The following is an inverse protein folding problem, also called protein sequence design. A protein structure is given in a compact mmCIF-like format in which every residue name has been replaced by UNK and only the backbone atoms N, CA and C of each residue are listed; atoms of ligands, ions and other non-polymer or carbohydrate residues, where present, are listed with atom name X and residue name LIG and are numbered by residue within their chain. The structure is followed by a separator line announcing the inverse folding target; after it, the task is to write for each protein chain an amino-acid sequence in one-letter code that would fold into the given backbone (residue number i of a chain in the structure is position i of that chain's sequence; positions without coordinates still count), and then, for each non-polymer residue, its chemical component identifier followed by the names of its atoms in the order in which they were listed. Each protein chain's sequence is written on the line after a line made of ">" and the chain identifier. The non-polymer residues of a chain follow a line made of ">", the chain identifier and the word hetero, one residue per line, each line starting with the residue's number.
data_IF_899724828363
#
_entry.id   IF_899724828363
#
_cell.length_a   1.000
_cell.length_b   1.000
_cell.length_c   1.000
_cell.angle_alpha   90.00
_cell.angle_beta   90.00
_cell.angle_gamma   90.00
#
_symmetry.space_group_name_H-M   'P 1'
#
loop_
_entity.id
_entity.type
_entity.pdbx_description
1 polymer ?
#
# COMPACT_ATOMS: atom_id res chain seq x y z
N UNK A 1 -16.67 -32.87 18.21
CA UNK A 1 -16.89 -31.21 17.85
C UNK A 1 -18.12 -31.20 17.58
N UNK A 2 -18.84 -30.29 18.78
CA UNK A 2 -19.79 -30.58 19.48
C UNK A 2 -21.21 -29.19 18.27
N UNK A 3 -22.51 -29.72 17.89
CA UNK A 3 -22.89 -28.97 16.93
C UNK A 3 -22.97 -27.42 16.97
N UNK A 4 -22.78 -26.70 18.20
CA UNK A 4 -22.53 -25.47 18.89
C UNK A 4 -21.52 -24.76 17.78
N UNK A 5 -20.08 -25.40 17.41
CA UNK A 5 -18.98 -24.89 16.92
C UNK A 5 -19.48 -24.22 15.15
N UNK A 6 -20.54 -25.17 14.66
CA UNK A 6 -20.66 -24.81 13.08
C UNK A 6 -21.58 -24.30 12.69
N UNK A 7 -22.36 -23.35 13.46
CA UNK A 7 -22.82 -22.11 14.24
C UNK A 7 -21.85 -20.65 13.82
N UNK A 8 -20.96 -21.28 14.26
CA UNK A 8 -19.45 -19.83 14.94
C UNK A 8 -18.99 -19.89 13.54
N UNK A 9 -19.01 -20.55 12.69
CA UNK A 9 -17.91 -20.32 11.37
C UNK A 9 -18.45 -19.47 10.39
N UNK A 10 -17.83 -18.05 10.34
CA UNK A 10 -18.32 -17.07 9.32
C UNK A 10 -18.78 -15.49 9.88
N UNK A 11 -18.84 -15.82 11.88
CA UNK A 11 -19.68 -14.83 12.48
C UNK A 11 -18.32 -14.16 12.50
N UNK A 12 -18.61 -12.40 12.83
CA UNK A 12 -17.55 -11.78 13.37
C UNK A 12 -16.93 -12.39 14.45
N UNK A 13 -17.08 -13.18 15.56
CA UNK A 13 -16.55 -13.39 16.89
C UNK A 13 -15.33 -14.53 15.62
N UNK A 14 -16.01 -15.44 14.84
CA UNK A 14 -14.83 -16.33 14.31
C UNK A 14 -13.98 -15.46 13.38
N UNK A 15 -14.15 -14.54 12.82
CA UNK A 15 -13.23 -13.63 11.79
C UNK A 15 -12.24 -13.17 12.91
N UNK A 16 -12.87 -12.39 14.13
CA UNK A 16 -12.00 -11.77 14.88
C UNK A 16 -11.22 -12.66 15.77
N UNK A 17 -11.44 -13.89 16.42
CA UNK A 17 -10.69 -14.81 16.76
C UNK A 17 -9.72 -15.67 15.68
N UNK A 18 -9.55 -15.97 14.52
CA UNK A 18 -8.72 -16.14 13.56
C UNK A 18 -7.63 -15.31 13.31
N UNK A 19 -8.25 -13.81 13.06
CA UNK A 19 -7.38 -12.82 13.09
C UNK A 19 -6.01 -13.04 14.37
N UNK A 20 -6.64 -13.11 15.45
CA UNK A 20 -6.11 -13.28 16.64
C UNK A 20 -4.97 -14.74 16.16
N UNK A 21 -5.55 -15.41 15.80
CA UNK A 21 -4.34 -16.55 16.10
C UNK A 21 -3.10 -16.61 15.11
N UNK A 22 -2.55 -14.80 14.85
CA UNK A 22 -1.58 -14.60 14.40
C UNK A 22 -0.11 -14.46 15.51
N UNK A 23 0.71 -15.33 15.47
CA UNK A 23 1.81 -15.19 16.33
C UNK A 23 2.13 -14.20 16.35
N UNK A 24 3.57 -13.81 17.91
CA UNK A 24 4.32 -12.72 17.67
C UNK A 24 4.95 -12.58 16.49
N UNK A 25 5.20 -11.61 15.71
CA UNK A 25 6.05 -11.45 14.60
C UNK A 25 6.89 -9.97 14.44
N UNK A 26 8.38 -10.13 14.29
CA UNK A 26 9.23 -8.78 14.54
C UNK A 26 10.01 -8.83 13.12
N UNK A 27 9.90 -9.17 11.96
CA UNK A 27 10.06 -9.15 11.14
C UNK A 27 9.35 -9.91 9.17
N UNK A 28 9.86 -9.30 8.13
CA UNK A 28 9.55 -9.67 7.28
C UNK A 28 10.38 -10.95 6.48
N UNK A 29 9.35 -11.62 5.53
CA UNK A 29 10.38 -12.66 4.72
C UNK A 29 11.24 -11.82 3.51
N UNK A 30 12.35 -11.95 3.32
CA UNK A 30 12.98 -11.97 1.90
C UNK A 30 12.01 -12.53 0.83
N UNK A 31 12.37 -12.36 -0.33
CA UNK A 31 11.14 -12.81 -1.45
C UNK A 31 11.45 -14.42 -1.57
N UNK A 32 12.99 -14.38 -1.14
CA UNK A 32 13.07 -16.16 -1.18
C UNK A 32 12.66 -16.75 -0.13
N UNK A 33 12.59 -16.34 1.16
CA UNK A 33 12.01 -17.13 2.29
C UNK A 33 10.51 -17.16 2.19
N UNK A 34 9.74 -16.11 1.89
CA UNK A 34 8.53 -15.42 1.35
C UNK A 34 8.15 -17.29 0.27
N UNK A 35 8.69 -17.10 -1.18
CA UNK A 35 8.46 -18.51 -2.03
C UNK A 35 8.83 -19.36 -1.33
N UNK A 36 9.97 -20.04 -0.60
CA UNK A 36 10.30 -21.27 -0.35
C UNK A 36 9.37 -21.46 1.00
N UNK A 37 8.47 -20.75 1.45
CA UNK A 37 7.47 -21.27 2.43
C UNK A 37 6.50 -21.65 1.92
N UNK A 38 5.86 -21.24 1.18
CA UNK A 38 5.34 -21.58 -0.32
C UNK A 38 5.26 -22.76 -0.44
N UNK A 39 6.50 -22.74 -1.27
CA UNK A 39 7.05 -24.11 -1.94
C UNK A 39 6.42 -25.01 -0.79
N UNK A 40 7.19 -24.86 0.76
CA UNK A 40 7.28 -25.94 1.26
C UNK A 40 5.38 -26.49 2.26
N UNK A 41 4.40 -25.08 2.04
CA UNK A 41 3.47 -25.44 1.86
C UNK A 41 2.57 -26.52 0.89
N UNK A 42 3.04 -26.09 0.04
CA UNK A 42 2.72 -26.70 -1.86
C UNK A 42 3.06 -28.76 -1.48
N UNK A 43 4.73 -28.31 -0.97
CA UNK A 43 4.84 -30.45 -0.60
C UNK A 43 4.07 -30.81 0.32
N UNK A 44 4.31 -29.72 1.71
CA UNK A 44 3.59 -30.69 2.62
C UNK A 44 1.81 -31.36 2.24
N UNK A 45 1.12 -30.63 1.52
CA UNK A 45 -0.19 -30.43 1.17
C UNK A 45 -0.74 -30.55 -0.37
N UNK A 46 0.57 -31.64 -1.04
CA UNK A 46 0.02 -32.05 -2.35
C UNK A 46 -1.20 -31.66 -3.45
N UNK A 47 -2.39 -32.34 -2.27
CA UNK A 47 -3.53 -32.62 -2.72
C UNK A 47 -4.62 -31.18 -2.47
N UNK A 48 -4.07 -30.50 -1.78
CA UNK A 48 -4.69 -28.98 -1.50
C UNK A 48 -4.13 -28.03 -2.14
N UNK A 49 -2.82 -27.43 -2.42
CA UNK A 49 -2.01 -26.26 -3.21
C UNK A 49 -1.83 -26.85 -4.34
N UNK A 50 -1.88 -26.08 -5.26
CA UNK A 50 -1.28 -25.83 -6.89
C UNK A 50 -0.27 -24.52 -6.93
N UNK A 51 0.85 -24.99 -7.17
CA UNK A 51 1.20 -23.83 -7.48
C UNK A 51 1.48 -23.90 -9.06
N UNK A 52 1.82 -22.20 -9.41
CA UNK A 52 1.88 -22.29 -10.93
C UNK A 52 2.81 -20.85 -10.94
N UNK A 53 3.13 -20.93 -12.21
CA UNK A 53 3.88 -19.44 -12.66
C UNK A 53 3.41 -18.95 -13.16
N UNK A 54 2.94 -17.54 -13.07
CA UNK A 54 1.79 -16.42 -13.88
C UNK A 54 2.71 -15.98 -14.84
N UNK A 55 4.07 -15.52 -14.69
CA UNK A 55 4.81 -14.79 -15.05
C UNK A 55 6.04 -14.32 -14.79
N UNK A 56 6.81 -13.26 -15.56
CA UNK A 56 8.70 -13.50 -14.88
C UNK A 56 8.25 -11.85 -14.71
N UNK A 57 9.24 -11.28 -14.08
CA UNK A 57 9.35 -10.06 -13.66
C UNK A 57 10.63 -9.42 -14.75
N UNK A 58 10.89 -8.19 -14.74
CA UNK A 58 12.11 -7.25 -15.16
C UNK A 58 12.53 -7.68 -15.75
N UNK A 59 13.69 -8.24 -14.35
CA UNK A 59 15.27 -8.66 -14.01
C UNK A 59 15.16 -10.27 -14.32
N UNK A 60 13.85 -11.13 -14.59
CA UNK A 60 13.92 -12.58 -15.02
C UNK A 60 13.60 -13.42 -13.67
N UNK A 61 12.92 -12.49 -12.64
CA UNK A 61 12.21 -13.70 -11.68
C UNK A 61 11.09 -14.50 -12.24
N UNK A 62 11.03 -15.41 -12.08
CA UNK A 62 9.66 -15.87 -11.78
C UNK A 62 8.48 -15.55 -10.64
N UNK A 63 7.45 -15.30 -11.24
CA UNK A 63 6.09 -14.82 -10.26
C UNK A 63 5.23 -15.96 -10.18
N UNK A 64 5.47 -16.33 -8.88
CA UNK A 64 4.63 -17.81 -8.19
C UNK A 64 3.39 -17.05 -7.66
N UNK A 65 2.31 -18.52 -8.47
CA UNK A 65 0.58 -18.31 -8.22
C UNK A 65 0.72 -19.56 -6.84
N UNK A 66 -0.08 -19.63 -5.67
CA UNK A 66 -0.08 -20.72 -4.93
C UNK A 66 -1.85 -20.63 -5.09
N UNK A 67 -2.53 -21.84 -5.24
CA UNK A 67 -3.73 -21.85 -5.14
C UNK A 67 -4.42 -22.80 -3.95
N UNK A 68 -5.16 -22.40 -3.32
CA UNK A 68 -5.68 -23.28 -2.38
C UNK A 68 -7.13 -23.90 -2.39
N UNK A 69 -7.54 -24.85 -2.17
CA UNK A 69 -9.07 -25.38 -1.76
C UNK A 69 -9.49 -25.67 -3.89
N UNK A 70 -11.37 -25.95 -3.68
CA UNK A 70 -11.76 -26.55 -4.56
C UNK A 70 -13.29 -26.25 -4.91
N UNK A 71 -13.75 -24.97 -4.10
CA UNK A 71 -15.16 -24.31 -3.72
C UNK A 71 -14.98 -23.67 -5.55
N UNK A 72 -16.18 -23.43 -5.20
CA UNK A 72 -16.60 -22.17 -6.68
C UNK A 72 -16.34 -21.06 -7.01
N UNK A 73 -16.54 -20.68 -5.63
CA UNK A 73 -16.09 -19.02 -5.15
C UNK A 73 -14.29 -18.90 -5.87
N UNK A 74 -14.26 -18.16 -6.25
CA UNK A 74 -13.01 -17.67 -6.35
C UNK A 74 -12.38 -16.30 -6.26
N UNK A 75 -11.16 -16.26 -5.21
CA UNK A 75 -11.01 -14.88 -4.40
C UNK A 75 -9.41 -15.05 -5.07
N UNK A 76 -8.81 -13.99 -5.51
CA UNK A 76 -7.24 -13.52 -5.50
C UNK A 76 -6.96 -12.58 -4.36
N UNK A 77 -5.64 -12.88 -4.14
CA UNK A 77 -4.88 -12.09 -2.86
C UNK A 77 -3.90 -11.85 -3.22
N UNK A 78 -2.91 -10.48 -3.40
CA UNK A 78 -1.52 -10.27 -4.11
C UNK A 78 -0.83 -9.30 -3.38
N UNK A 79 0.21 -9.63 -2.90
CA UNK A 79 1.26 -8.54 -2.10
C UNK A 79 2.37 -8.23 -3.01
N UNK A 80 3.34 -7.20 -2.42
CA UNK A 80 4.68 -6.33 -3.21
C UNK A 80 3.78 -5.73 -4.79
N UNK A 81 2.39 -5.10 -4.32
CA UNK A 81 2.01 -4.42 -5.35
C UNK A 81 2.75 -2.56 -5.46
N UNK A 82 3.45 -2.88 -4.34
CA UNK A 82 3.99 -1.79 -3.64
C UNK A 82 4.76 -2.40 -3.17
N UNK A 83 6.04 -2.40 -3.57
CA UNK A 83 7.50 -3.13 -3.30
C UNK A 83 8.17 -2.60 -1.50
N UNK A 84 7.70 -1.13 -1.43
CA UNK A 84 8.00 -0.83 0.32
C UNK A 84 6.87 -1.58 1.00
N UNK A 85 6.35 -2.46 0.80
CA UNK A 85 4.42 -2.80 1.76
C UNK A 85 4.49 -4.23 2.06
N UNK A 86 5.48 -5.07 3.03
CA UNK A 86 5.32 -6.13 3.11
C UNK A 86 4.57 -7.18 3.68
N UNK A 87 3.64 -5.99 4.81
CA UNK A 87 2.52 -6.71 5.51
C UNK A 87 2.08 -7.76 5.01
N UNK A 88 1.35 -7.86 3.51
CA UNK A 88 0.93 -8.85 2.55
C UNK A 88 1.99 -10.20 2.48
N UNK A 89 3.40 -9.97 2.79
CA UNK A 89 3.89 -10.99 2.78
C UNK A 89 3.30 -12.26 3.98
N UNK A 90 3.50 -11.87 5.40
CA UNK A 90 2.82 -12.28 6.25
C UNK A 90 1.53 -12.64 6.51
N UNK A 91 0.93 -11.33 6.09
CA UNK A 91 -0.79 -12.12 5.58
C UNK A 91 -0.96 -13.09 4.89
N UNK A 92 -0.27 -13.32 3.74
CA UNK A 92 0.00 -14.72 2.80
C UNK A 92 0.08 -15.83 3.39
N UNK A 93 1.05 -15.77 4.20
CA UNK A 93 1.46 -16.62 4.82
C UNK A 93 0.70 -17.90 5.30
N UNK A 94 0.48 -16.69 6.52
CA UNK A 94 -0.87 -16.66 7.81
C UNK A 94 -2.35 -17.45 7.04
N UNK A 95 -2.29 -16.84 5.92
CA UNK A 95 -3.78 -17.20 5.37
C UNK A 95 -3.65 -19.02 4.80
N UNK A 96 -2.57 -18.98 4.05
CA UNK A 96 -2.41 -19.72 3.23
C UNK A 96 -2.22 -21.40 4.23
N UNK A 97 -1.43 -21.03 5.26
CA UNK A 97 -1.41 -22.07 6.45
C UNK A 97 -2.64 -22.33 7.31
N UNK A 98 -3.44 -21.20 7.57
CA UNK A 98 -5.07 -21.69 8.00
C UNK A 98 -6.06 -22.15 7.28
N UNK A 99 -5.55 -21.96 6.12
CA UNK A 99 -6.49 -22.52 4.81
C UNK A 99 -5.96 -23.98 4.67
N UNK A 100 -4.51 -24.53 4.82
CA UNK A 100 -4.01 -25.88 5.01
C UNK A 100 -4.55 -26.55 6.07
N UNK A 101 -4.60 -25.91 7.13
CA UNK A 101 -4.76 -26.86 8.40
C UNK A 101 -6.43 -26.42 8.75
N UNK A 102 -7.09 -25.87 8.46
CA UNK A 102 -8.49 -25.78 8.83
C UNK A 102 -9.79 -26.27 7.38
N UNK A 103 -9.95 -27.33 7.62
CA UNK A 103 -10.73 -28.34 6.68
C UNK A 103 -12.68 -26.99 6.69
N UNK A 104 -12.68 -27.21 7.83
CA UNK A 104 -13.99 -26.40 8.34
C UNK A 104 -13.93 -25.01 7.97
N UNK A 105 -12.79 -24.46 7.74
CA UNK A 105 -12.79 -23.02 7.58
C UNK A 105 -12.76 -22.99 5.73
N UNK A 106 -12.30 -24.04 5.38
CA UNK A 106 -12.26 -24.29 3.71
C UNK A 106 -13.87 -24.55 3.19
N UNK A 107 -14.50 -25.46 4.13
CA UNK A 107 -16.09 -25.55 4.23
C UNK A 107 -16.59 -24.56 3.89
N UNK A 108 -16.24 -23.77 5.02
CA UNK A 108 -17.15 -22.36 5.02
C UNK A 108 -17.23 -21.20 3.60
N UNK A 109 -16.27 -20.85 3.67
CA UNK A 109 -15.73 -20.12 2.47
C UNK A 109 -16.35 -20.62 1.12
N UNK A 110 -16.48 -22.17 0.88
CA UNK A 110 -16.82 -22.72 -0.19
C UNK A 110 -15.78 -21.93 -1.42
N UNK A 111 -14.49 -22.00 -1.23
CA UNK A 111 -13.64 -20.71 -2.16
C UNK A 111 -12.21 -21.95 -2.37
N UNK A 112 -12.25 -21.72 -4.21
CA UNK A 112 -11.10 -21.39 -4.68
C UNK A 112 -9.97 -20.22 -4.53
N UNK A 113 -8.63 -20.19 -3.65
CA UNK A 113 -7.89 -18.87 -3.02
C UNK A 113 -6.91 -19.14 -3.92
N UNK A 114 -6.68 -17.99 -4.59
CA UNK A 114 -5.26 -17.94 -5.11
C UNK A 114 -4.68 -16.78 -4.90
N UNK A 115 -2.97 -17.55 -4.14
CA UNK A 115 -2.58 -16.41 -3.21
C UNK A 115 -1.18 -15.72 -4.29
N UNK A 116 -0.97 -14.77 -4.68
CA UNK A 116 0.32 -14.43 -5.63
C UNK A 116 1.23 -14.14 -4.23
N UNK A 117 2.20 -14.85 -3.54
CA UNK A 117 3.24 -13.68 -2.30
C UNK A 117 3.57 -12.83 -3.02
N UNK A 118 4.62 -12.30 -3.97
CA UNK A 118 4.68 -11.59 -4.11
C UNK A 118 4.91 -11.01 -5.98
N UNK A 119 3.90 -9.92 -6.47
CA UNK A 119 4.30 -9.77 -7.62
C UNK A 119 4.75 -9.04 -8.25
N UNK A 120 6.16 -7.87 -7.43
CA UNK A 120 6.81 -7.31 -7.83
C UNK A 120 8.35 -7.57 -7.28
N UNK A 121 8.81 -9.10 -7.41
CA UNK A 121 10.38 -9.47 -6.69
C UNK A 121 11.23 -8.58 -6.85
N UNK A 122 11.52 -7.77 -8.19
CA UNK A 122 12.63 -7.20 -8.50
C UNK A 122 12.56 -5.51 -7.38
N UNK A 123 11.69 -5.33 -7.40
CA UNK A 123 11.30 -4.09 -6.16
C UNK A 123 11.21 -4.54 -4.98
N UNK A 124 10.65 -5.17 -4.84
CA UNK A 124 10.88 -5.65 -3.07
C UNK A 124 12.37 -6.44 -2.84
N UNK A 125 13.09 -6.54 -3.19
CA UNK A 125 14.31 -7.02 -3.08
C UNK A 125 15.27 -5.62 -2.69
N UNK A 126 15.03 -4.53 -3.18
CA UNK A 126 15.49 -3.36 -2.99
C UNK A 126 14.86 -3.05 -1.53
N UNK A 127 13.97 -3.47 -0.74
CA UNK A 127 13.65 -3.08 0.60
C UNK A 127 14.10 -4.40 1.58
N UNK A 128 14.41 -5.35 0.99
CA UNK A 128 15.07 -6.21 1.89
C UNK A 128 16.19 -6.09 3.12
N UNK A 129 16.24 -4.88 2.92
CA UNK A 129 17.57 -4.44 3.85
C UNK A 129 17.05 -3.87 5.25
N UNK A 130 16.03 -3.71 5.14
CA UNK A 130 14.83 -3.01 6.45
C UNK A 130 14.50 -4.12 7.02
N UNK A 131 13.89 -5.23 6.82
CA UNK A 131 12.61 -6.30 7.27
C UNK A 131 12.80 -6.91 8.30
N UNK A 132 14.53 -6.80 8.53
CA UNK A 132 14.54 -7.59 10.02
C UNK A 132 14.48 -6.78 11.46
N UNK A 133 14.73 -5.15 10.89
CA UNK A 133 14.43 -4.08 12.01
C UNK A 133 12.69 -3.39 11.74
N UNK A 134 11.80 -4.09 11.27
CA UNK A 134 10.81 -2.77 10.69
C UNK A 134 10.28 -1.80 11.65
N UNK A 135 10.52 -2.01 13.22
CA UNK A 135 10.35 -1.01 14.45
C UNK A 135 10.89 0.52 13.77
N UNK A 136 12.25 0.28 13.52
CA UNK A 136 13.16 1.58 13.76
C UNK A 136 12.86 2.73 12.43
N UNK A 137 12.01 3.19 12.49
CA UNK A 137 11.61 4.61 11.47
C UNK A 137 13.09 4.93 11.05
N UNK A 138 14.28 4.98 11.24
CA UNK A 138 15.17 6.22 10.73
C UNK A 138 15.62 4.36 9.87
N UNK A 139 15.81 3.25 10.49
CA UNK A 139 16.11 2.17 9.67
C UNK A 139 15.45 2.01 8.53
N UNK A 140 14.24 1.83 8.64
CA UNK A 140 13.26 1.74 7.59
C UNK A 140 13.45 2.75 6.07
N UNK A 141 13.51 4.25 6.77
CA UNK A 141 13.85 4.88 5.48
C UNK A 141 15.05 4.89 4.93
N UNK A 142 16.11 4.49 5.29
CA UNK A 142 17.66 4.23 5.10
C UNK A 142 17.64 2.77 3.77
N UNK A 143 16.48 1.77 4.38
CA UNK A 143 16.32 0.85 3.45
C UNK A 143 15.19 1.09 2.33
N UNK A 144 14.45 2.27 2.26
CA UNK A 144 13.50 2.32 1.36
C UNK A 144 13.49 2.49 0.22
N UNK A 145 12.62 2.02 -0.68
CA UNK A 145 12.73 1.71 -1.91
C UNK A 145 11.19 2.05 -2.93
N UNK A 146 10.46 3.19 -3.20
CA UNK A 146 9.50 3.41 -3.58
C UNK A 146 9.89 3.32 -5.45
N UNK A 147 9.54 2.37 -6.50
CA UNK A 147 9.48 2.70 -7.91
C UNK A 147 9.09 3.93 -8.61
N UNK A 148 9.24 4.36 -9.57
CA UNK A 148 8.57 5.79 -10.33
C UNK A 148 7.05 5.24 -10.47
N UNK A 149 6.19 6.01 -10.63
CA UNK A 149 4.82 5.85 -10.57
C UNK A 149 4.25 5.05 -11.42
N UNK A 150 5.22 4.91 -12.73
CA UNK A 150 5.12 3.79 -13.56
C UNK A 150 5.95 2.78 -14.15
N UNK A 151 6.17 2.63 -12.89
CA UNK A 151 7.14 1.48 -12.67
C UNK A 151 6.55 0.27 -11.21
N UNK A 152 5.21 1.04 -11.16
CA UNK A 152 4.78 -0.21 -9.98
C UNK A 152 3.69 -0.80 -10.49
N UNK A 153 3.15 -2.02 -9.93
CA UNK A 153 2.28 -3.03 -10.16
C UNK A 153 1.08 -2.23 -10.71
N UNK A 154 0.23 -1.74 -9.25
CA UNK A 154 -0.18 -0.67 -8.77
C UNK A 154 0.00 0.25 -10.16
N UNK A 155 -1.11 0.56 -10.50
CA UNK A 155 -0.72 2.30 -11.73
C UNK A 155 -0.22 2.09 -12.96
N UNK A 156 -0.08 0.77 -12.96
CA UNK A 156 0.35 0.28 -14.84
C UNK A 156 -0.45 -0.52 -15.41
N UNK A 157 -1.93 -0.90 -14.92
CA UNK A 157 -2.99 -1.18 -15.54
C UNK A 157 -3.06 -0.48 -16.40
N UNK A 158 -3.75 -0.61 -17.75
CA UNK A 158 -4.10 0.07 -19.27
C UNK A 158 -5.53 0.05 -18.96
N UNK A 159 -5.89 2.06 -19.31
CA UNK A 159 -7.03 2.27 -19.58
C UNK A 159 -6.96 3.29 -20.76
N UNK A 160 -8.57 3.42 -20.86
CA UNK A 160 -8.49 4.67 -22.29
C UNK A 160 -9.48 5.48 -22.01
N UNK A 161 -9.64 6.71 -21.54
CA UNK A 161 -10.89 7.45 -21.12
C UNK A 161 -10.76 8.67 -21.62
N UNK A 162 -11.31 9.21 -22.81
CA UNK A 162 -11.53 10.47 -23.22
C UNK A 162 -10.26 10.51 -24.50
N UNK A 163 -9.38 11.62 -24.67
CA UNK A 163 -8.16 11.49 -24.40
C UNK A 163 -7.24 11.23 -24.11
N UNK A 164 -7.03 10.33 -22.92
CA UNK A 164 -6.30 10.19 -22.31
C UNK A 164 -5.79 8.31 -22.33
N UNK A 165 -4.60 7.87 -22.25
CA UNK A 165 -4.75 6.40 -22.44
C UNK A 165 -3.22 5.96 -21.78
N UNK A 166 -3.45 5.08 -21.00
CA UNK A 166 -2.05 4.49 -20.47
C UNK A 166 -1.60 2.54 -21.20
N UNK A 167 -0.75 2.62 -21.63
CA UNK A 167 -0.28 1.17 -22.50
C UNK A 167 1.36 0.74 -22.11
N UNK A 168 1.64 1.48 -21.28
CA UNK A 168 2.56 1.15 -20.89
C UNK A 168 2.96 -0.09 -19.59
N UNK A 169 2.57 -1.06 -19.65
CA UNK A 169 2.08 -2.48 -19.07
C UNK A 169 3.09 -3.02 -18.76
N UNK A 170 3.74 -2.93 -17.46
CA UNK A 170 5.26 -4.01 -16.73
C UNK A 170 4.57 -5.04 -16.87
N UNK A 171 6.01 -5.74 -17.21
CA UNK A 171 5.50 -7.73 -16.96
C UNK A 171 5.04 -8.52 -15.91
N UNK A 172 5.26 -7.51 -15.28
CA UNK A 172 4.99 -7.85 -13.50
C UNK A 172 2.97 -7.58 -13.36
N UNK A 173 2.58 -6.51 -13.93
CA UNK A 173 0.79 -6.04 -14.09
C UNK A 173 0.52 -7.17 -14.76
N UNK A 174 1.42 -7.33 -16.40
CA UNK A 174 0.70 -8.24 -17.46
C UNK A 174 0.39 -9.31 -17.16
N UNK A 175 1.50 -9.92 -15.79
CA UNK A 175 1.32 -11.30 -15.46
C UNK A 175 -0.17 -11.09 -14.26
N UNK A 176 -0.19 -10.26 -13.35
CA UNK A 176 -1.60 -9.97 -12.91
C UNK A 176 -2.96 -10.07 -13.56
N UNK A 177 -2.82 -9.09 -14.90
CA UNK A 177 -4.02 -9.04 -15.47
C UNK A 177 -4.79 -10.39 -16.33
N UNK A 178 -3.80 -11.02 -16.44
CA UNK A 178 -3.85 -12.47 -17.24
C UNK A 178 -4.54 -13.49 -16.05
N UNK A 179 -3.90 -13.03 -14.63
CA UNK A 179 -4.64 -14.09 -13.62
C UNK A 179 -5.94 -13.46 -13.48
N UNK A 180 -6.05 -12.54 -13.25
CA UNK A 180 -7.55 -11.34 -13.18
C UNK A 180 -8.17 -12.17 -14.25
N UNK A 181 -7.97 -11.71 -15.52
CA UNK A 181 -9.16 -12.09 -17.01
C UNK A 181 -9.20 -13.84 -16.93
N UNK A 182 -8.01 -14.74 -16.17
CA UNK A 182 -8.94 -16.12 -16.59
C UNK A 182 -9.41 -16.64 -14.73
N UNK A 183 -8.67 -15.81 -13.74
CA UNK A 183 -9.76 -16.65 -12.55
C UNK A 183 -11.54 -16.12 -12.37
N UNK A 184 -11.31 -14.55 -13.03
CA UNK A 184 -12.37 -13.36 -12.89
C UNK A 184 -13.07 -13.56 -11.34
N UNK A 185 -12.19 -13.05 -10.34
CA UNK A 185 -12.03 -13.38 -8.60
C UNK A 185 -13.60 -12.56 -8.77
N UNK A 186 -14.31 -13.39 -8.04
CA UNK A 186 -15.64 -12.62 -7.05
C UNK A 186 -14.78 -11.65 -5.96
N UNK A 187 -13.92 -11.87 -5.22
CA UNK A 187 -12.99 -11.35 -4.06
C UNK A 187 -11.71 -10.86 -4.53
N UNK A 188 -11.52 -10.01 -4.51
CA UNK A 188 -10.38 -9.67 -5.07
C UNK A 188 -9.64 -8.68 -3.51
N UNK A 189 -8.35 -8.66 -3.16
CA UNK A 189 -7.80 -8.57 -1.68
C UNK A 189 -6.30 -7.90 -2.56
N UNK A 190 -5.93 -6.24 -3.00
CA UNK A 190 -4.81 -6.09 -2.79
C UNK A 190 -4.09 -5.50 -1.56
N UNK A 191 -3.23 -6.22 -1.10
CA UNK A 191 -2.55 -6.13 0.19
C UNK A 191 -1.63 -4.70 0.11
N UNK A 192 -1.70 -3.80 0.86
CA UNK A 192 -0.95 -2.78 0.68
C UNK A 192 -0.27 -2.16 2.39
N UNK A 193 -0.01 -1.04 2.36
CA UNK A 193 0.94 -0.54 3.57
C UNK A 193 0.50 0.69 3.66
N UNK A 194 0.14 1.61 4.83
CA UNK A 194 0.47 2.83 5.25
C UNK A 194 1.79 2.86 6.44
N UNK A 195 2.37 4.18 6.05
CA UNK A 195 3.03 4.26 7.08
C UNK A 195 2.93 4.81 8.83
N UNK A 196 2.06 6.22 8.71
CA UNK A 196 2.28 6.37 9.60
C UNK A 196 0.42 7.24 9.92
N UNK A 197 -0.39 6.96 10.87
CA UNK A 197 -1.39 7.45 11.29
C UNK A 197 -2.38 5.62 11.90
N UNK A 198 -4.12 5.96 10.89
CA UNK A 198 -4.26 4.91 11.71
C UNK A 198 -4.93 3.65 10.22
N UNK A 199 -5.42 2.94 10.72
CA UNK A 199 -6.06 1.58 9.61
C UNK A 199 -7.10 2.89 8.73
N UNK A 200 -7.21 2.47 7.49
CA UNK A 200 -8.39 2.71 6.32
C UNK A 200 -8.11 1.75 5.54
N UNK A 201 -9.65 1.40 4.42
CA UNK A 201 -9.73 0.65 3.77
C UNK A 201 -10.77 1.27 2.39
N UNK A 202 -10.03 0.66 1.29
CA UNK A 202 -11.00 0.99 0.15
C UNK A 202 -11.85 -0.28 -0.17
N UNK A 203 -12.54 0.15 -0.46
CA UNK A 203 -13.82 -0.97 -1.45
C UNK A 203 -14.42 -0.91 -2.60
N UNK A 204 -14.80 -1.56 -3.57
CA UNK A 204 -15.21 -1.29 -5.19
C UNK A 204 -16.59 -0.79 -4.92
N UNK A 205 -17.39 -1.47 -3.34
CA UNK A 205 -18.85 -1.28 -3.41
C UNK A 205 -19.11 -1.58 -1.47
N UNK A 206 -20.16 -1.15 -1.74
CA UNK A 206 -20.37 -1.10 -0.03
C UNK A 206 -21.00 -2.99 -0.11
N UNK A 207 -20.56 -3.63 1.05
CA UNK A 207 -21.02 -4.76 1.06
C UNK A 207 -22.62 -4.67 2.85
N UNK A 208 -23.38 -5.32 2.91
CA UNK A 208 -23.92 -5.19 4.23
C UNK A 208 -23.07 -5.97 5.15
N UNK A 209 -23.19 -5.35 6.43
CA UNK A 209 -22.22 -5.19 7.72
C UNK A 209 -20.69 -5.55 7.60
N UNK A 210 -19.99 -5.48 6.02
CA UNK A 210 -18.64 -5.22 6.18
C UNK A 210 -17.99 -4.16 6.46
N UNK A 211 -18.54 -2.76 7.10
CA UNK A 211 -18.12 -1.76 7.57
C UNK A 211 -18.22 -2.04 8.85
N UNK A 212 -18.96 -2.61 9.58
CA UNK A 212 -19.07 -2.86 11.15
C UNK A 212 -17.99 -4.12 11.03
N UNK A 213 -17.44 -4.66 10.52
CA UNK A 213 -16.20 -5.67 10.51
C UNK A 213 -14.94 -4.94 10.42
N UNK A 214 -14.86 -4.20 9.30
CA UNK A 214 -13.84 -3.75 8.97
C UNK A 214 -13.51 -2.59 10.43
N UNK A 215 -14.05 -2.04 10.98
CA UNK A 215 -13.92 -1.40 12.24
C UNK A 215 -13.91 -2.18 13.92
N UNK A 216 -14.36 -2.94 13.73
CA UNK A 216 -14.28 -4.01 14.87
C UNK A 216 -12.73 -4.83 14.90
N UNK A 217 -12.27 -5.12 14.08
CA UNK A 217 -11.16 -5.83 13.21
C UNK A 217 -9.83 -4.95 13.95
N UNK A 218 -9.37 -3.86 13.47
CA UNK A 218 -8.84 -3.07 14.53
C UNK A 218 -8.76 -2.59 15.67
N UNK A 219 -10.70 -2.30 16.35
CA UNK A 219 -10.33 -1.94 16.81
C UNK A 219 -9.95 -3.08 18.24
N UNK A 220 -10.20 -4.51 17.95
CA UNK A 220 -9.83 -5.73 18.92
C UNK A 220 -8.49 -6.08 19.13
N UNK A 221 -7.69 -5.12 18.48
CA UNK A 221 -6.38 -4.82 18.41
C UNK A 221 -5.54 -3.72 19.01
N UNK A 222 -6.30 -2.99 19.04
CA UNK A 222 -6.29 -1.32 19.58
C UNK A 222 -5.72 -0.59 18.94
N UNK A 223 -5.98 -0.84 17.52
CA UNK A 223 -5.71 0.08 16.51
C UNK A 223 -6.19 0.89 16.19
N UNK A 224 -6.06 2.18 16.12
CA UNK A 224 -6.86 3.42 15.64
C UNK A 224 -7.14 3.21 14.20
N UNK A 225 -8.36 3.94 13.71
CA UNK A 225 -8.45 4.39 12.07
C UNK A 225 -8.47 5.64 11.84
N UNK A 226 -7.95 5.56 10.33
CA UNK A 226 -7.01 6.91 9.77
C UNK A 226 -8.57 8.23 10.10
N UNK A 227 -8.86 9.06 10.85
CA UNK A 227 -9.70 9.76 10.43
C UNK A 227 -9.45 11.16 10.35
N UNK A 228 -8.08 11.26 9.78
CA UNK A 228 -8.00 12.66 9.33
C UNK A 228 -7.93 12.45 7.61
N UNK A 229 -6.99 13.35 7.11
CA UNK A 229 -7.37 13.74 5.98
C UNK A 229 -7.69 12.69 4.80
N UNK A 230 -8.19 12.56 4.02
CA UNK A 230 -8.51 11.21 3.01
C UNK A 230 -7.04 11.49 2.06
N UNK A 231 -6.58 10.09 1.39
CA UNK A 231 -5.79 10.83 0.88
C UNK A 231 -5.88 11.48 -0.36
N UNK A 232 -7.38 11.05 -1.23
CA UNK A 232 -7.53 12.22 -2.18
C UNK A 232 -8.74 12.55 -1.75
N UNK A 233 -8.94 14.41 -2.59
CA UNK A 233 -10.08 14.88 -2.00
C UNK A 233 -11.84 14.21 -2.83
N UNK A 234 -10.86 13.74 -4.12
CA UNK A 234 -11.87 13.10 -4.95
C UNK A 234 -12.70 11.57 -4.37
N UNK A 235 -12.28 11.05 -3.57
CA UNK A 235 -12.30 9.69 -2.79
C UNK A 235 -13.99 9.80 -2.43
N UNK A 236 -14.75 8.86 -2.29
CA UNK A 236 -16.37 8.87 -1.81
C UNK A 236 -16.15 8.10 -0.73
N UNK A 237 -16.07 8.91 0.28
CA UNK A 237 -16.05 8.21 1.77
C UNK A 237 -17.85 7.69 2.17
N UNK A 238 -17.13 6.46 2.79
CA UNK A 238 -19.20 5.55 2.72
C UNK A 238 -18.95 5.56 4.63
N UNK A 239 -17.82 5.61 5.17
CA UNK A 239 -17.72 5.44 6.77
C UNK A 239 -16.43 6.22 7.23
N UNK A 240 -16.29 6.01 8.53
CA UNK A 240 -15.04 6.30 8.80
C UNK A 240 -13.75 5.80 8.80
N UNK A 241 -12.67 6.31 7.77
CA UNK A 241 -11.64 5.33 7.45
C UNK A 241 -11.80 4.13 6.19
N UNK A 242 -12.91 4.33 5.47
CA UNK A 242 -13.55 3.75 4.51
C UNK A 242 -14.33 3.97 3.01
N UNK A 243 -13.13 4.16 2.85
CA UNK A 243 -13.42 4.94 0.81
C UNK A 243 -14.06 4.15 -0.21
N UNK A 244 -14.47 4.08 -0.98
CA UNK A 244 -14.52 3.63 -2.60
C UNK A 244 -13.41 3.74 -3.35
N UNK A 245 -13.16 2.91 -3.95
CA UNK A 245 -12.19 2.58 -4.77
C UNK A 245 -12.34 3.65 -5.57
N UNK A 246 -10.87 4.51 -6.57
CA UNK A 246 -11.18 5.69 -7.47
C UNK A 246 -11.37 4.54 -8.39
N UNK A 247 -11.01 5.56 -9.70
CA UNK A 247 -10.02 5.31 -10.79
C UNK A 247 -9.55 6.24 -11.25
N UNK A 248 -9.17 5.92 -12.38
CA UNK A 248 -7.95 7.47 -13.18
C UNK A 248 -9.08 8.13 -14.01
N UNK A 249 -10.26 7.48 -14.55
CA UNK A 249 -11.63 8.27 -14.91
C UNK A 249 -12.49 9.15 -13.85
N UNK A 250 -12.30 8.76 -12.72
CA UNK A 250 -12.92 9.39 -11.50
C UNK A 250 -12.35 10.32 -11.34
N UNK A 251 -11.12 10.05 -10.64
CA UNK A 251 -9.88 11.21 -10.96
C UNK A 251 -9.87 13.02 -11.97
N UNK A 252 -10.07 12.04 -13.50
CA UNK A 252 -10.14 12.80 -14.28
C UNK A 252 -11.60 13.86 -14.32
N UNK A 253 -12.35 13.14 -13.97
CA UNK A 253 -13.97 13.93 -13.75
C UNK A 253 -13.79 14.78 -12.84
N UNK A 254 -13.43 14.68 -11.60
CA UNK A 254 -13.33 15.68 -10.54
C UNK A 254 -12.55 16.86 -10.85
N UNK A 255 -11.14 16.57 -11.38
CA UNK A 255 -10.36 17.92 -11.94
C UNK A 255 -11.39 18.38 -12.93
N UNK A 256 -11.98 18.13 -13.95
CA UNK A 256 -13.01 18.44 -14.66
C UNK A 256 -13.96 19.02 -14.30
N UNK A 257 -14.55 19.11 -13.23
CA UNK A 257 -15.35 19.18 -12.77
C UNK A 257 -15.19 21.09 -11.59
N UNK A 258 -13.59 20.76 -11.35
CA UNK A 258 -12.28 22.29 -10.75
C UNK A 258 -11.92 23.05 -11.92
N UNK A 259 -12.67 22.76 -13.12
CA UNK A 259 -11.61 23.14 -14.18
C UNK A 259 -10.16 23.25 -14.10
N UNK A 260 -9.84 22.14 -13.92
CA UNK A 260 -8.19 22.04 -14.22
C UNK A 260 -7.91 21.04 -14.91
N UNK A 261 -6.97 21.18 -15.76
CA UNK A 261 -6.56 20.01 -16.92
C UNK A 261 -5.98 19.08 -15.88
N UNK A 262 -5.77 18.17 -16.07
CA UNK A 262 -5.67 17.43 -15.37
C UNK A 262 -3.79 16.77 -16.18
N UNK A 263 -3.67 16.99 -17.42
CA UNK A 263 -2.41 17.27 -18.38
C UNK A 263 -2.29 15.41 -18.24
N UNK A 264 -1.05 15.13 -18.87
CA UNK A 264 -0.70 13.82 -19.20
C UNK A 264 -0.71 13.37 -17.90
N UNK A 265 -1.31 11.98 -17.99
CA UNK A 265 -1.29 11.30 -16.72
C UNK A 265 0.08 10.34 -16.60
N UNK A 266 1.22 10.17 -15.93
CA UNK A 266 2.61 9.54 -16.02
C UNK A 266 2.23 8.03 -15.74
N UNK A 267 1.19 7.52 -14.99
CA UNK A 267 0.82 6.28 -14.76
C UNK A 267 -0.28 5.73 -15.55
N UNK A 268 -0.89 4.21 -15.17
CA UNK A 268 -1.76 3.62 -15.60
C UNK A 268 -2.96 3.69 -14.46
N UNK A 269 -4.12 2.72 -14.80
CA UNK A 269 -5.46 2.57 -13.33
C UNK A 269 -4.33 1.38 -12.49
N UNK A 270 -5.49 1.35 -11.29
CA UNK A 270 -5.12 0.21 -10.91
C UNK A 270 -5.99 -0.96 -10.80
N UNK A 271 -5.52 -2.15 -9.91
CA UNK A 271 -6.09 -3.31 -9.96
C UNK A 271 -7.03 -3.61 -9.70
N UNK A 272 -8.02 -3.05 -8.96
CA UNK A 272 -9.49 -2.87 -8.70
C UNK A 272 -9.94 -2.39 -10.15
N UNK A 273 -10.11 -1.05 -10.76
CA UNK A 273 -10.50 -0.84 -11.68
C UNK A 273 -10.86 -1.95 -13.17
N UNK A 274 -9.14 -2.31 -13.04
CA UNK A 274 -9.30 -3.60 -14.42
C UNK A 274 -10.01 -4.52 -14.28
N UNK A 275 -10.26 -5.13 -12.64
CA UNK A 275 -10.67 -6.02 -12.11
C UNK A 275 -12.14 -5.71 -12.08
N UNK A 276 -12.74 -4.73 -12.17
CA UNK A 276 -14.16 -3.95 -12.33
C UNK A 276 -15.04 -4.90 -13.44
N UNK A 277 -14.28 -5.09 -14.99
CA UNK A 277 -14.88 -5.41 -15.93
C UNK A 277 -15.29 -6.95 -15.47
N UNK A 278 -15.42 -7.96 -14.26
CA UNK A 278 -15.54 -8.96 -14.19
C UNK A 278 -16.97 -8.88 -13.09
N UNK A 279 -16.95 -7.82 -12.93
CA UNK A 279 -17.72 -7.85 -11.56
C UNK A 279 -17.14 -7.54 -9.86
N UNK A 280 -15.87 -8.07 -10.07
CA UNK A 280 -15.17 -8.23 -8.87
C UNK A 280 -14.94 -7.39 -7.90
N UNK A 281 -15.92 -8.01 -6.07
CA UNK A 281 -15.35 -6.98 -5.58
C UNK A 281 -13.56 -6.82 -5.10
N UNK A 282 -13.41 -5.78 -4.97
CA UNK A 282 -12.31 -5.15 -4.43
C UNK A 282 -12.15 -4.48 -3.14
N UNK A 283 -11.16 -5.34 -1.90
CA UNK A 283 -10.90 -4.87 -0.93
C UNK A 283 -9.26 -4.30 -0.83
N UNK A 284 -9.09 -3.25 -0.90
CA UNK A 284 -7.44 -2.89 -0.44
C UNK A 284 -7.79 -2.46 1.61
N UNK A 285 -6.47 -2.64 2.42
CA UNK A 285 -6.21 -2.28 3.65
C UNK A 285 -4.98 -1.70 3.59
N UNK A 286 -4.91 -0.77 4.68
CA UNK A 286 -4.10 0.30 4.38
C UNK A 286 -3.74 0.05 5.85
N UNK A 287 -2.34 0.07 6.12
CA UNK A 287 -1.88 -0.58 7.46
C UNK A 287 -0.57 0.34 7.66
N UNK A 288 -0.55 1.07 9.11
CA UNK A 288 0.20 1.88 9.03
C UNK A 288 1.44 1.14 10.25
N UNK A 289 3.02 1.69 10.07
CA UNK A 289 3.83 0.63 10.76
C UNK A 289 4.10 1.75 12.02
N UNK A 290 3.38 2.50 12.52
CA UNK A 290 3.75 3.60 13.27
C UNK A 290 2.29 4.68 13.44
N UNK A 291 1.92 4.74 14.83
CA UNK A 291 0.73 5.90 15.14
C UNK A 291 1.35 6.84 15.78
N UNK A 292 0.37 7.83 15.66
CA UNK A 292 0.64 9.10 16.99
C UNK A 292 -0.82 9.31 17.73
N UNK A 293 -0.52 9.73 18.99
CA UNK A 293 -2.06 9.85 19.49
C UNK A 293 -2.80 11.25 19.18
N UNK A 294 -1.86 11.77 18.37
CA UNK A 294 -2.64 12.84 17.52
C UNK A 294 -3.47 12.77 16.35
N UNK A 295 -2.82 11.13 15.77
CA UNK A 295 -3.43 11.31 14.46
C UNK A 295 -4.91 11.00 14.02
N UNK A 296 -5.54 10.57 15.52
CA UNK A 296 -7.19 10.33 15.66
C UNK A 296 -7.87 11.65 16.21
N UNK A 297 -7.32 12.43 16.61
CA UNK A 297 -7.29 13.50 17.72
C UNK A 297 -7.92 14.89 17.27
N UNK A 298 -9.96 14.54 16.96
CA UNK A 298 -10.25 15.68 15.83
C UNK A 298 -10.68 16.96 16.80
N UNK A 299 -9.91 16.90 18.04
CA UNK A 299 -10.12 18.29 18.60
C UNK A 299 -9.71 19.36 17.81
N UNK A 300 -10.36 20.35 17.86
CA UNK A 300 -9.81 21.81 17.29
C UNK A 300 -9.25 22.63 17.89
N UNK A 301 -8.27 22.85 17.25
CA UNK A 301 -6.78 23.62 17.82
C UNK A 301 -7.04 25.21 17.43
N UNK A 302 -6.44 26.05 18.03
CA UNK A 302 -6.17 27.69 17.31
C UNK A 302 -5.75 27.58 15.97
N UNK A 303 -5.24 26.49 15.63
CA UNK A 303 -4.56 27.02 13.83
C UNK A 303 -6.20 26.71 13.22
N UNK A 304 -5.69 27.71 12.07
CA UNK A 304 -6.32 28.01 10.99
C UNK A 304 -5.87 26.69 10.17
N UNK A 305 -6.92 25.67 9.85
CA UNK A 305 -6.69 24.99 8.98
C UNK A 305 -5.99 25.37 7.26
N UNK A 306 -6.30 26.46 6.61
CA UNK A 306 -5.87 26.98 5.50
C UNK A 306 -4.32 26.99 5.71
N UNK A 307 -4.03 27.85 7.04
CA UNK A 307 -2.39 27.96 7.46
C UNK A 307 -1.89 27.12 7.43
N UNK A 308 -2.28 25.62 7.94
CA UNK A 308 -1.75 24.54 8.38
C UNK A 308 -1.58 23.51 6.80
N UNK A 309 -2.42 23.73 5.47
CA UNK A 309 -2.48 23.55 4.42
C UNK A 309 -0.82 24.41 3.64
N UNK A 310 -0.92 25.95 4.12
CA UNK A 310 0.34 26.52 3.43
C UNK A 310 1.86 26.05 3.78
N UNK A 311 1.52 26.15 4.90
CA UNK A 311 2.99 25.20 5.81
C UNK A 311 3.53 23.86 5.56
N UNK A 312 2.42 22.94 5.16
CA UNK A 312 3.04 21.70 4.34
C UNK A 312 3.33 22.27 2.87
N UNK A 313 2.80 23.05 2.02
CA UNK A 313 3.16 23.13 1.04
C UNK A 313 4.62 24.20 1.38
N UNK A 314 5.08 24.74 1.88
CA UNK A 314 6.25 25.74 2.35
C UNK A 314 7.20 24.33 2.20
N UNK A 315 6.90 23.47 3.31
CA UNK A 315 7.68 22.02 3.82
C UNK A 315 7.87 21.59 2.45
N UNK A 316 6.93 20.69 1.41
CA UNK A 316 6.97 20.24 0.39
C UNK A 316 8.18 21.08 -0.61
N UNK A 317 7.51 22.13 -1.27
CA UNK A 317 8.31 22.90 -1.64
C UNK A 317 9.57 23.14 -1.73
N UNK A 318 10.13 23.53 -0.45
CA UNK A 318 11.86 23.05 0.08
C UNK A 318 12.57 22.19 0.12
N UNK A 319 11.44 21.42 0.47
CA UNK A 319 12.25 19.63 0.00
C UNK A 319 12.40 19.50 -1.23
N UNK A 320 11.69 19.68 -2.06
CA UNK A 320 11.64 19.49 -3.88
C UNK A 320 12.99 20.65 -4.27
N UNK A 321 12.74 21.50 -3.75
CA UNK A 321 14.23 22.32 -4.39
C UNK A 321 15.23 22.42 -3.52
N UNK A 322 15.49 21.57 -2.54
CA UNK A 322 17.11 20.76 -1.93
C UNK A 322 17.24 19.35 -2.60
N UNK A 323 16.05 18.49 -2.95
CA UNK A 323 16.37 17.53 -3.76
C UNK A 323 16.44 18.20 -5.17
N UNK A 324 15.97 18.54 -5.75
CA UNK A 324 16.15 19.29 -7.34
C UNK A 324 17.08 19.72 -7.91
N UNK A 325 17.76 20.77 -6.54
CA UNK A 325 19.04 21.09 -6.73
C UNK A 325 20.39 19.58 -6.59
N UNK A 326 20.38 19.20 -5.91
CA UNK A 326 21.44 18.16 -5.62
C UNK A 326 21.18 17.35 -7.39
N UNK A 327 19.64 16.75 -7.31
CA UNK A 327 19.33 15.56 -8.59
C UNK A 327 19.91 16.45 -9.49
N UNK A 328 19.73 17.46 -9.88
CA UNK A 328 20.13 18.52 -11.13
C UNK A 328 21.77 18.47 -11.43
N UNK A 329 22.35 18.74 -10.05
CA UNK A 329 24.24 18.75 -10.07
C UNK A 329 24.42 17.65 -10.36
N UNK A 330 23.81 15.99 -9.81
CA UNK A 330 24.60 14.95 -10.00
C UNK A 330 23.92 14.28 -11.09
N UNK A 331 22.19 14.83 -11.54
CA UNK A 331 21.95 13.85 -12.43
C UNK A 331 22.62 13.72 -13.76
N UNK A 332 23.43 15.03 -14.35
CA UNK A 332 23.76 14.60 -15.57
C UNK A 332 25.65 14.10 -15.73
N UNK A 333 25.48 13.78 -14.42
CA UNK A 333 26.92 13.02 -14.31
C UNK A 333 26.93 11.83 -13.84
N UNK A 334 25.47 11.24 -13.55
CA UNK A 334 25.30 10.12 -13.62
C UNK A 334 25.55 8.79 -14.45
N UNK A 335 25.85 8.33 -13.93
CA UNK A 335 26.58 6.89 -15.19
C UNK A 335 25.32 5.57 -14.85
N UNK A 336 25.14 5.79 -13.64
CA UNK A 336 24.06 4.50 -13.48
C UNK A 336 22.86 4.32 -13.54
N UNK A 337 22.00 4.51 -14.41
CA UNK A 337 20.25 4.31 -14.65
C UNK A 337 20.23 3.55 -13.57
N UNK A 338 20.07 3.88 -12.39
CA UNK A 338 19.52 3.12 -11.18
C UNK A 338 17.67 3.17 -10.84
N UNK A 339 17.01 1.85 -10.47
CA UNK A 339 15.70 2.23 -10.03
C UNK A 339 15.81 3.49 -9.00
N UNK A 340 17.07 3.63 -7.95
CA UNK A 340 16.89 4.82 -7.11
C UNK A 340 16.39 6.08 -7.68
N UNK A 341 17.71 6.39 -8.80
CA UNK A 341 17.75 7.69 -9.54
C UNK A 341 16.67 7.81 -10.49
N UNK A 342 15.86 6.75 -11.40
CA UNK A 342 14.36 6.69 -12.02
C UNK A 342 13.84 7.25 -11.23
N UNK A 343 13.60 6.24 -10.17
CA UNK A 343 12.12 7.32 -8.94
C UNK A 343 12.57 8.46 -8.46
N UNK A 344 13.50 8.87 -7.82
CA UNK A 344 13.81 10.38 -7.35
C UNK A 344 13.29 11.25 -8.65
N UNK A 345 14.14 10.86 -9.97
CA UNK A 345 13.38 11.98 -11.29
C UNK A 345 12.20 11.92 -11.38
N UNK A 346 11.36 10.93 -10.91
CA UNK A 346 9.44 11.16 -11.36
C UNK A 346 9.28 12.17 -9.96
N UNK A 347 9.89 11.32 -8.45
CA UNK A 347 8.95 11.90 -7.17
C UNK A 347 9.80 13.52 -6.90
N UNK A 348 11.10 14.13 -7.25
CA UNK A 348 11.10 15.28 -6.47
C UNK A 348 10.76 16.32 -7.14
N UNK A 349 9.88 16.27 -9.11
CA UNK A 349 9.02 17.22 -9.26
C UNK A 349 7.41 17.19 -9.16
N UNK A 350 7.11 16.17 -8.82
CA UNK A 350 5.80 15.53 -7.81
C UNK A 350 5.77 16.04 -6.55
N UNK A 351 7.05 16.46 -5.46
CA UNK A 351 6.84 17.31 -4.30
C UNK A 351 6.26 18.56 -4.63
N UNK A 352 6.99 19.00 -5.86
CA UNK A 352 6.50 20.42 -6.21
C UNK A 352 5.87 20.97 -6.47
N UNK A 353 5.11 19.69 -7.31
CA UNK A 353 3.78 20.08 -7.99
C UNK A 353 2.21 19.63 -6.49
N UNK A 354 2.95 18.85 -5.93
CA UNK A 354 2.04 19.08 -4.72
C UNK A 354 1.97 20.21 -3.84
N UNK A 355 3.02 20.68 -3.74
CA UNK A 355 3.05 21.54 -2.92
C UNK A 355 2.28 23.03 -3.22
N UNK A 356 2.16 23.10 -4.73
CA UNK A 356 1.07 23.65 -5.38
C UNK A 356 -0.26 23.83 -5.18
N UNK A 357 -0.48 22.31 -5.58
CA UNK A 357 -1.84 22.03 -5.31
C UNK A 357 -2.07 22.19 -3.31
N UNK A 358 -1.59 21.80 -2.87
CA UNK A 358 -1.83 22.44 -1.29
C UNK A 358 -1.87 23.69 -0.94
N UNK A 359 -1.14 24.58 -1.59
CA UNK A 359 -1.61 26.10 -1.55
C UNK A 359 -2.46 26.70 -2.29
N UNK A 360 -3.55 25.85 -3.88
CA UNK A 360 -4.80 26.07 -3.99
C UNK A 360 -5.87 25.46 -2.85
N UNK A 361 -5.09 24.52 -2.83
CA UNK A 361 -6.27 24.02 -1.51
C UNK A 361 -6.47 24.45 -0.44
N UNK A 362 -5.84 25.14 0.22
CA UNK A 362 -5.89 26.53 1.12
C UNK A 362 -6.48 27.12 0.88
N UNK A 363 -6.87 27.78 -0.38
CA UNK A 363 -7.51 29.13 -0.89
C UNK A 363 -8.95 28.47 -1.11
N UNK A 364 -9.46 27.31 -1.08
CA UNK A 364 -10.97 26.45 -1.21
C UNK A 364 -11.84 26.90 -0.06
N UNK A 365 -12.81 27.26 0.20
CA UNK A 365 -14.35 27.45 0.73
C UNK A 365 -13.95 26.41 1.44
N UNK A 366 -14.21 27.08 2.86
CA UNK A 366 -14.59 25.85 4.14
C UNK A 366 -12.69 25.20 4.90
N UNK A 367 -11.61 25.77 3.91
CA UNK A 367 -10.69 26.07 4.73
C UNK A 367 -10.48 26.65 5.94
N UNK A 368 -10.96 28.37 5.90
CA UNK A 368 -10.77 28.85 6.91
C UNK A 368 -11.52 28.65 8.32
N UNK A 369 -11.48 27.72 8.97
CA UNK A 369 -11.77 26.78 10.19
C UNK A 369 -10.43 27.03 10.58
N UNK A 370 -11.07 26.47 12.22
CA UNK A 370 -9.59 25.65 12.73
C UNK A 370 -9.32 24.51 12.43
N UNK A 371 -8.21 24.08 12.12
CA UNK A 371 -7.62 22.65 12.20
C UNK A 371 -7.53 21.88 13.48
N UNK A 372 -8.05 20.51 13.02
CA UNK A 372 -7.84 19.62 14.58
C UNK A 372 -6.73 19.25 14.77
N UNK A 373 -6.30 18.73 15.39
CA UNK A 373 -5.15 17.80 15.77
C UNK A 373 -4.31 17.13 15.13
N UNK A 374 -5.29 15.95 14.74
CA UNK A 374 -4.78 15.40 13.21
C UNK A 374 -4.29 16.12 12.29
N UNK A 375 -5.31 16.67 11.42
CA UNK A 375 -4.89 17.70 10.55
C UNK A 375 -3.52 18.12 10.71
N UNK A 376 -3.37 19.15 11.87
CA UNK A 376 -2.21 19.50 12.14
C UNK A 376 -0.80 18.74 12.19
N UNK A 377 -0.69 17.57 13.08
CA UNK A 377 0.40 16.61 12.95
C UNK A 377 0.34 15.65 11.61
N UNK A 378 -0.83 15.21 10.73
CA UNK A 378 -0.23 14.60 9.79
C UNK A 378 -0.02 15.74 8.66
N UNK A 379 -0.44 16.76 8.58
CA UNK A 379 -0.03 17.58 7.40
C UNK A 379 1.91 17.77 7.94
N UNK A 380 1.97 18.09 8.46
CA UNK A 380 3.62 18.37 9.06
C UNK A 380 4.29 16.95 9.49
N UNK A 381 3.68 15.61 9.46
CA UNK A 381 4.54 14.41 9.63
C UNK A 381 4.63 13.67 8.04
N UNK A 382 3.75 13.90 7.24
CA UNK A 382 3.67 14.33 5.62
C UNK A 382 4.99 14.58 5.11
N UNK A 383 5.36 15.79 5.52
CA UNK A 383 6.90 16.69 5.03
C UNK A 383 8.28 15.47 5.51
N UNK A 384 7.82 15.11 6.83
CA UNK A 384 9.02 14.68 7.44
C UNK A 384 9.50 13.43 6.45
N UNK A 385 8.14 12.98 6.76
CA UNK A 385 7.76 11.48 5.34
C UNK A 385 8.25 11.57 4.09
N UNK A 386 8.36 12.53 3.25
CA UNK A 386 8.80 12.80 2.39
C UNK A 386 10.23 13.05 1.73
N UNK A 387 10.58 13.81 3.06
CA UNK A 387 12.21 14.06 3.24
C UNK A 387 13.04 13.07 3.26
N UNK A 388 11.79 11.86 4.40
CA UNK A 388 12.57 10.40 4.27
C UNK A 388 12.46 9.77 2.92
N UNK A 389 11.62 9.39 2.45
CA UNK A 389 11.40 8.57 1.56
C UNK A 389 12.13 8.98 0.69
N UNK A 390 12.12 10.25 -0.21
CA UNK A 390 12.64 11.01 -1.21
C UNK A 390 14.36 11.20 -0.97
N UNK A 391 14.35 11.89 0.17
CA UNK A 391 15.91 11.94 0.17
C UNK A 391 16.90 10.64 0.60
N UNK A 392 16.25 9.48 1.13
CA UNK A 392 17.01 8.46 1.35
C UNK A 392 17.35 7.60 0.17
N UNK A 393 15.94 7.36 -1.22
CA UNK A 393 16.22 7.49 -2.63
C UNK A 393 16.90 7.86 -2.92
N UNK A 394 17.19 9.41 -2.98
CA UNK A 394 18.73 9.97 -3.77
C UNK A 394 19.62 9.97 -3.48
N UNK A 395 20.13 9.65 -2.07
CA UNK A 395 21.05 8.67 -1.08
C UNK A 395 21.58 7.82 -2.05
N UNK A 396 20.56 7.11 -2.24
CA UNK A 396 21.10 5.69 -2.98
C UNK A 396 21.50 5.69 -4.05
N UNK A 397 20.40 6.32 -4.90
CA UNK A 397 21.02 6.77 -6.13
C UNK A 397 22.18 7.29 -6.26
N UNK A 398 22.92 8.07 -5.83
CA UNK A 398 24.11 8.90 -5.48
C UNK A 398 25.68 7.76 -4.74
N UNK A 399 25.08 6.80 -3.85
CA UNK A 399 25.75 5.90 -3.38
C UNK A 399 26.04 4.39 -4.37
N UNK A 400 25.16 4.24 -5.26
CA UNK A 400 25.09 3.79 -6.10
C UNK A 400 26.46 3.90 -7.26
N UNK A 401 26.48 4.83 -7.42
CA UNK A 401 27.77 5.56 -8.16
C UNK A 401 28.85 5.60 -8.03
N UNK A 402 29.04 5.81 -6.09
CA UNK A 402 29.99 6.01 -5.17
C UNK A 402 30.61 4.38 -4.55
N UNK A 403 29.57 3.77 -4.72
CA UNK A 403 29.85 2.09 -4.62
C UNK A 403 30.13 1.43 -5.83
N UNK A 404 29.93 1.48 -7.33
CA UNK A 404 30.33 1.63 -7.90
C UNK A 404 32.00 1.52 -8.63
N UNK A 405 32.21 2.99 -8.13
CA UNK A 405 33.44 3.48 -8.17
C UNK A 405 33.56 4.32 -9.29
N UNK A 406 32.43 4.96 -10.47
CA UNK A 406 32.08 5.67 -11.51
C UNK A 406 31.42 6.99 -10.81
N UNK A 407 31.47 7.46 -9.57
CA UNK A 407 31.02 8.76 -9.33
C UNK A 407 32.29 9.61 -9.75
N UNK A 408 32.14 10.68 -10.58
CA UNK A 408 32.98 11.94 -11.05
C UNK A 408 32.80 12.97 -9.38
N UNK A 409 33.88 13.90 -9.36
CA UNK A 409 34.07 14.67 -8.31
C UNK A 409 32.56 14.97 -7.66
N UNK A 410 31.90 15.56 -8.58
CA UNK A 410 30.33 16.92 -9.04
C UNK A 410 29.86 15.26 -8.50
N UNK A 411 29.76 14.70 -8.67
CA UNK A 411 28.45 13.24 -7.69
C UNK A 411 28.71 12.78 -6.33
N UNK A 412 30.78 12.67 -6.13
CA UNK A 412 30.91 12.82 -4.63
C UNK A 412 30.21 13.93 -3.37
N UNK A 413 30.68 14.77 -4.16
CA UNK A 413 29.63 16.01 -3.60
C UNK A 413 28.37 16.12 -3.31
N UNK A 414 28.17 16.04 -4.11
CA UNK A 414 26.67 15.40 -4.83
C UNK A 414 26.54 14.68 -3.29
N UNK A 415 26.31 13.80 -3.60
CA UNK A 415 26.57 12.74 -2.05
C UNK A 415 26.91 13.32 -0.92
N UNK A 416 27.99 13.53 -0.55
CA UNK A 416 28.19 14.06 0.54
C UNK A 416 27.29 15.56 1.16
N UNK A 417 26.71 16.16 0.16
CA UNK A 417 25.35 16.97 0.52
C UNK A 417 24.18 16.80 1.19
N UNK A 418 24.16 15.81 0.29
CA UNK A 418 22.80 14.34 0.67
C UNK A 418 22.42 13.96 1.42
N UNK A 419 23.98 13.26 1.51
CA UNK A 419 23.61 12.43 3.00
C UNK A 419 24.17 13.27 4.36
N UNK A 420 24.39 14.60 4.15
CA UNK A 420 24.26 15.76 6.03
C UNK A 420 22.84 16.16 5.60
N UNK A 421 22.47 16.14 4.47
CA UNK A 421 20.58 17.17 4.53
C UNK A 421 19.78 15.57 4.93
N UNK A 422 20.38 14.85 4.22
CA UNK A 422 19.75 13.12 5.09
C UNK A 422 20.01 12.91 6.28
N UNK A 423 20.84 12.93 7.04
CA UNK A 423 21.55 13.32 8.29
C UNK A 423 20.27 13.95 9.40
N UNK A 424 20.45 15.58 8.68
CA UNK A 424 18.93 16.66 9.89
C UNK A 424 18.15 16.13 9.48
N UNK A 425 17.58 15.11 8.41
CA UNK A 425 16.22 15.30 8.48
C UNK A 425 15.82 13.66 9.22
N UNK A 426 16.69 12.95 9.63
CA UNK A 426 16.62 11.36 10.24
C UNK A 426 16.13 12.50 11.39
N UNK A 427 17.19 13.25 12.15
CA UNK A 427 17.48 13.33 13.77
C UNK A 427 16.34 14.27 13.41
N UNK A 428 16.13 15.44 12.71
CA UNK A 428 14.34 15.81 12.74
C UNK A 428 13.35 14.84 13.11
N UNK A 429 12.98 13.90 12.42
CA UNK A 429 11.93 12.50 11.98
C UNK A 429 12.18 11.71 13.58
N UNK A 430 13.29 11.57 14.47
CA UNK A 430 13.34 10.82 15.24
C UNK A 430 13.30 11.76 16.50
N UNK A 431 13.33 13.01 16.78
CA UNK A 431 12.85 13.76 17.54
C UNK A 431 11.71 14.00 17.95
N UNK A 432 10.88 13.24 17.02
CA UNK A 432 9.01 13.60 17.18
C UNK A 432 8.74 12.05 18.51
N UNK A 433 8.41 12.76 19.55
CA UNK A 433 7.85 12.02 20.64
C UNK A 433 6.78 11.60 20.60
N UNK A 434 6.40 10.25 21.07
CA UNK A 434 5.20 9.52 21.34
C UNK A 434 4.79 8.94 19.98
N UNK A 435 5.48 8.82 19.06
CA UNK A 435 5.49 7.73 18.10
C UNK A 435 5.28 6.41 18.92
N UNK A 436 4.37 5.41 18.36
CA UNK A 436 4.09 4.17 18.81
C UNK A 436 4.43 3.17 17.64
N UNK A 437 5.15 2.39 18.09
CA UNK A 437 5.43 1.36 16.68
C UNK A 437 4.26 0.37 17.12
N UNK A 438 3.72 -0.41 15.81
CA UNK A 438 2.25 -0.89 16.03
C UNK A 438 2.80 -2.27 15.47
N UNK A 439 2.71 -3.37 16.29
CA UNK A 439 3.12 -5.13 16.47
C UNK A 439 2.56 -5.21 14.70
N UNK A 440 3.50 -5.86 14.59
CA UNK A 440 3.29 -6.27 13.00
C UNK A 440 2.45 -7.60 13.12
N UNK A 441 2.29 -8.31 13.98
CA UNK A 441 1.48 -9.48 14.33
C UNK A 441 -0.31 -9.23 14.31
N UNK A 442 -0.49 -7.92 14.85
CA UNK A 442 -2.25 -6.78 14.52
C UNK A 442 -1.98 -6.18 13.38
N UNK A 443 -0.92 -5.77 12.68
CA UNK A 443 -1.14 -5.40 11.34
C UNK A 443 -2.00 -6.40 10.54
N UNK A 444 -0.92 -7.71 10.46
CA UNK A 444 -1.30 -8.86 9.94
C UNK A 444 -2.43 -9.81 10.18
N UNK A 445 -2.34 -9.76 11.15
CA UNK A 445 -4.13 -9.78 11.73
C UNK A 445 -5.08 -9.67 11.55
N UNK A 446 -5.23 -7.81 10.78
CA UNK A 446 -6.30 -6.67 10.70
C UNK A 446 -6.63 -6.84 8.78
N UNK A 447 -5.63 -7.10 8.32
CA UNK A 447 -5.40 -7.63 6.68
C UNK A 447 -6.08 -8.42 6.61
N UNK A 448 -5.82 -9.97 7.33
CA UNK A 448 -6.72 -11.73 7.76
C UNK A 448 -7.55 -11.35 7.52
N UNK A 449 -8.54 -10.54 9.15
CA UNK A 449 -9.49 -10.41 8.95
C UNK A 449 -10.24 -9.45 8.22
N UNK A 450 -9.88 -8.26 7.73
CA UNK A 450 -10.89 -7.69 6.86
C UNK A 450 -11.20 -8.88 5.48
N UNK A 451 -9.94 -9.71 5.03
CA UNK A 451 -10.21 -10.74 4.12
C UNK A 451 -10.99 -11.85 4.27
N UNK A 452 -11.28 -12.19 5.22
CA UNK A 452 -11.85 -13.21 5.58
C UNK A 452 -13.82 -12.69 5.84
N UNK A 453 -13.79 -11.44 6.50
CA UNK A 453 -15.13 -10.53 6.52
C UNK A 453 -15.55 -10.32 5.17
N UNK A 454 -14.52 -9.98 4.58
CA UNK A 454 -15.05 -9.61 3.17
C UNK A 454 -15.67 -10.64 2.51
N UNK A 455 -14.64 -12.23 2.31
CA UNK A 455 -15.32 -13.48 1.57
C UNK A 455 -16.77 -13.78 2.31
N UNK A 456 -17.10 -13.76 3.66
CA UNK A 456 -18.43 -13.56 4.15
C UNK A 456 -19.18 -13.03 3.80
N UNK A 457 -19.13 -11.89 3.95
CA UNK A 457 -19.84 -10.94 3.47
C UNK A 457 -20.91 -10.74 1.75
N UNK A 458 -19.48 -11.42 1.01
CA UNK A 458 -20.07 -11.37 -0.39
C UNK A 458 -20.86 -13.12 -0.08
N UNK A 459 -20.11 -13.82 0.17
CA UNK A 459 -20.84 -14.96 0.40
C UNK A 459 -22.60 -15.01 0.67
N UNK A 460 -22.52 -14.30 1.85
CA UNK A 460 -23.74 -14.06 2.32
C UNK A 460 -24.66 -13.29 1.27
N UNK A 461 -24.27 -11.98 0.21
CA UNK A 461 -25.25 -11.47 -0.65
C UNK A 461 -25.55 -12.21 -1.92
N UNK A 462 -24.19 -13.09 -2.29
CA UNK A 462 -24.91 -13.80 -3.31
C UNK A 462 -25.99 -14.89 -3.03
N UNK A 463 -25.81 -15.35 -1.54
CA UNK A 463 -27.01 -16.17 -1.43
C UNK A 463 -28.44 -15.57 -1.42
N UNK A 464 -28.28 -14.04 -1.02
CA UNK A 464 -29.61 -13.46 -0.87
C UNK A 464 -29.84 -13.14 -2.14
N UNK A 465 -29.28 -12.57 -3.34
CA UNK A 465 -29.19 -12.83 -4.85
C UNK A 465 -30.04 -13.81 -5.28
N UNK A 466 -29.60 -14.88 -5.05
CA UNK A 466 -29.38 -16.25 -5.80
C UNK A 466 -28.40 -16.66 -6.69
N UNK A 467 -27.45 -16.08 -6.44
CA UNK A 467 -26.47 -16.23 -7.95
C UNK A 467 -25.86 -17.50 -6.78
N UNK A 468 -24.56 -18.02 -7.68
CA UNK A 468 -24.45 -19.48 -7.54
C UNK A 468 -22.76 -18.79 -7.24
#
# INVERSE_FOLDING_TARGET
>A
MSSTDQHRVGSLEDVLERAHRVGPLHDFPTVDQLVASFDALADRHPDLVRRTRIGTSRLDEPIWMYSIGDGPRRHLMFAGVHPNEPIGFRTLQHLAEQLCTDADLRAAHDATWHLVPCIDPDGTRLNEGWYAEPADRVHYARGFYRPAPDEQVEWTFPFAWKDLWFDRVMPETLALMRVIDEVRPQLMVSLHNAEMGGVYYYLSSVLPGLVDALHAVPASFGLPLETGEPESPALTQVAPAVYLTGSVADEYAYLETLGVDPGPLMSGDSSSAYAARHGTFSLVAELPYWSHPAAGDDTPTTAVYADVLRTKADGLAATAAALGEILDDAGAAATIRSPFLRASQAFVPFLGRNAEHERTRADLPGCDRPATVAEVFGNEDVVRCFRLRYGGMLLRALGAEVTAGVATARTRAAHGRMLRLWEAWTAEAAAVQGLQVLPVEHLVGVQLGATFAASFALAARDGAEGRP
#
